data_IF_822718439863
#
_entry.id   IF_822718439863
#
_cell.length_a   1.000
_cell.length_b   1.000
_cell.length_c   1.000
_cell.angle_alpha   90.00
_cell.angle_beta   90.00
_cell.angle_gamma   90.00
#
_symmetry.space_group_name_H-M   'P 1'
#
loop_
_entity.id
_entity.type
_entity.pdbx_description
1 polymer ?
#
# COMPACT_ATOMS: atom_id res chain seq x y z
N UNK A 1 6.42 27.22 12.83
CA UNK A 1 4.82 27.26 11.95
C UNK A 1 5.07 25.53 11.11
N UNK A 2 3.89 25.02 11.10
CA UNK A 2 3.35 23.96 10.47
C UNK A 2 4.31 22.47 10.37
N UNK A 3 4.06 22.04 11.46
CA UNK A 3 3.90 20.33 12.19
C UNK A 3 2.57 19.52 11.37
N UNK A 4 2.34 20.30 10.17
CA UNK A 4 1.11 19.71 9.46
C UNK A 4 1.30 18.97 8.53
N UNK A 5 2.07 18.58 7.89
CA UNK A 5 2.42 18.09 6.82
C UNK A 5 2.68 15.98 6.71
N UNK A 6 3.33 16.24 8.35
CA UNK A 6 3.80 14.91 8.45
C UNK A 6 2.82 13.76 9.17
N UNK A 7 2.05 14.27 9.32
CA UNK A 7 0.75 13.78 10.37
C UNK A 7 -0.11 13.69 9.51
N UNK A 8 -0.27 14.37 8.18
CA UNK A 8 -1.16 13.78 7.15
C UNK A 8 -1.16 12.43 6.45
N UNK A 9 0.12 12.32 6.28
CA UNK A 9 0.43 11.08 5.70
C UNK A 9 0.69 9.63 6.55
N UNK A 10 0.09 9.66 7.69
CA UNK A 10 -0.19 8.34 8.68
C UNK A 10 -1.62 8.69 9.01
N UNK A 11 -2.64 9.27 8.88
CA UNK A 11 -4.07 9.33 8.64
C UNK A 11 -4.52 8.80 7.69
N UNK A 12 -3.46 9.23 6.37
CA UNK A 12 -4.08 8.38 4.76
C UNK A 12 -3.48 6.85 4.61
N UNK A 13 -2.39 6.53 5.82
CA UNK A 13 -2.21 5.12 5.92
C UNK A 13 -3.23 4.12 6.51
N UNK A 14 -4.20 4.74 7.83
CA UNK A 14 -4.89 4.36 8.57
C UNK A 14 -6.19 4.70 7.99
N UNK A 15 -6.73 5.20 6.44
CA UNK A 15 -7.90 5.70 6.21
C UNK A 15 -7.66 4.42 5.06
N UNK A 16 -6.69 4.35 4.28
CA UNK A 16 -6.75 2.96 3.28
C UNK A 16 -6.48 1.13 3.88
N UNK A 17 -6.17 1.23 5.58
CA UNK A 17 -6.40 0.37 6.32
C UNK A 17 -7.95 0.15 6.83
N UNK A 18 -8.36 1.41 6.96
CA UNK A 18 -9.82 1.12 7.87
C UNK A 18 -10.64 1.09 6.10
N UNK A 19 -10.91 0.90 5.11
CA UNK A 19 -11.29 0.14 4.25
C UNK A 19 -11.07 -1.28 4.31
N UNK A 20 -10.17 -1.46 5.25
CA UNK A 20 -10.00 -3.43 5.65
C UNK A 20 -10.68 -3.83 6.95
N UNK A 21 -10.89 -2.47 7.44
CA UNK A 21 -11.77 -2.69 9.05
C UNK A 21 -12.88 -2.61 9.29
N UNK A 22 -13.68 -2.69 8.28
CA UNK A 22 -15.03 -2.88 7.90
C UNK A 22 -15.35 -4.58 9.08
N UNK A 23 -15.35 -4.98 10.60
CA UNK A 23 -15.69 -5.97 10.86
C UNK A 23 -16.81 -6.66 10.82
N UNK A 24 -16.76 -7.93 11.08
CA UNK A 24 -18.12 -8.32 10.76
C UNK A 24 -19.55 -8.32 11.68
N UNK A 25 -20.29 -7.69 10.46
CA UNK A 25 -21.87 -7.59 11.38
C UNK A 25 -22.16 -9.43 11.31
N UNK A 26 -22.29 -10.05 12.07
CA UNK A 26 -23.31 -10.93 12.53
C UNK A 26 -24.29 -10.24 12.79
N UNK A 27 -25.44 -10.96 11.90
CA UNK A 27 -26.17 -12.24 12.82
C UNK A 27 -26.80 -13.66 11.84
N UNK A 28 -26.75 -14.86 12.44
CA UNK A 28 -28.06 -15.48 12.53
C UNK A 28 -28.31 -16.30 11.49
N UNK A 29 -28.35 -17.82 11.54
CA UNK A 29 -29.78 -18.83 11.57
C UNK A 29 -29.46 -19.52 10.23
N UNK A 30 -29.23 -20.72 10.30
CA UNK A 30 -29.83 -21.73 9.73
C UNK A 30 -31.58 -22.14 10.48
N UNK A 31 -32.00 -22.45 8.47
CA UNK A 31 -32.68 -23.82 9.19
C UNK A 31 -32.64 -24.98 8.34
N UNK A 32 -32.56 -25.88 8.77
CA UNK A 32 -32.32 -27.14 7.35
C UNK A 32 -33.79 -27.96 7.27
N UNK A 33 -33.97 -28.37 6.24
CA UNK A 33 -34.62 -29.65 5.93
C UNK A 33 -35.20 -29.71 4.45
N UNK A 34 -34.93 -30.78 3.66
CA UNK A 34 -35.00 -31.57 2.37
C UNK A 34 -36.52 -31.20 1.53
N UNK A 35 -36.63 -32.86 0.82
CA UNK A 35 -35.87 -33.56 0.38
C UNK A 35 -35.94 -33.57 -1.17
N UNK A 36 -35.48 -34.88 -1.15
CA UNK A 36 -35.34 -35.24 -3.26
C UNK A 36 -36.45 -35.08 -4.10
N UNK A 37 -35.55 -35.00 -5.39
CA UNK A 37 -36.01 -35.64 -6.57
C UNK A 37 -35.00 -35.75 -8.26
N UNK A 38 -35.75 -36.37 -8.64
CA UNK A 38 -34.06 -37.11 -9.05
C UNK A 38 -34.74 -36.68 -10.72
N UNK A 39 -34.26 -35.77 -11.52
CA UNK A 39 -34.05 -35.46 -12.46
C UNK A 39 -32.57 -35.57 -13.82
N UNK A 40 -32.56 -36.74 -14.56
CA UNK A 40 -31.44 -36.71 -15.58
C UNK A 40 -31.65 -35.95 -16.58
N UNK A 41 -31.21 -34.54 -17.19
CA UNK A 41 -30.98 -33.37 -18.00
C UNK A 41 -29.65 -33.49 -18.39
N UNK A 42 -29.46 -33.01 -19.24
CA UNK A 42 -27.77 -33.41 -19.94
C UNK A 42 -27.26 -32.42 -20.19
N UNK A 43 -25.92 -31.93 -19.42
CA UNK A 43 -25.19 -30.61 -20.00
C UNK A 43 -25.16 -29.79 -20.98
N UNK A 44 -26.14 -28.82 -20.84
CA UNK A 44 -25.74 -28.02 -21.87
C UNK A 44 -24.91 -27.17 -21.65
N UNK A 45 -23.58 -27.00 -22.62
CA UNK A 45 -21.70 -26.49 -22.18
C UNK A 45 -22.50 -24.96 -22.54
N UNK A 46 -23.19 -24.53 -21.35
CA UNK A 46 -22.56 -23.34 -21.58
C UNK A 46 -21.17 -23.13 -21.15
N UNK A 47 -20.16 -22.09 -21.63
CA UNK A 47 -19.08 -21.61 -21.29
C UNK A 47 -19.33 -20.58 -20.22
N UNK A 48 -19.43 -20.84 -18.88
CA UNK A 48 -19.33 -20.05 -17.90
C UNK A 48 -17.78 -19.47 -17.78
N UNK A 49 -17.71 -18.81 -17.82
CA UNK A 49 -16.58 -17.78 -17.34
C UNK A 49 -16.13 -18.76 -16.32
N UNK A 50 -15.05 -19.14 -16.06
CA UNK A 50 -14.58 -19.75 -14.85
C UNK A 50 -14.71 -18.97 -14.20
N UNK A 51 -15.34 -18.98 -12.59
CA UNK A 51 -14.88 -18.64 -12.00
C UNK A 51 -13.72 -18.14 -11.06
N UNK A 52 -13.18 -16.80 -11.06
CA UNK A 52 -11.83 -16.18 -10.81
C UNK A 52 -11.47 -16.79 -9.91
N UNK A 53 -10.73 -17.61 -9.84
CA UNK A 53 -9.86 -18.66 -9.14
C UNK A 53 -9.26 -17.71 -7.85
N UNK A 54 -9.95 -18.10 -6.74
CA UNK A 54 -9.42 -17.36 -5.20
C UNK A 54 -8.19 -17.39 -5.06
N UNK A 55 -7.65 -18.06 -5.52
CA UNK A 55 -5.94 -17.53 -5.16
C UNK A 55 -5.36 -16.54 -6.04
N UNK A 56 -5.86 -16.50 -6.94
CA UNK A 56 -5.16 -14.89 -7.48
C UNK A 56 -5.86 -13.95 -7.29
N UNK A 57 -7.25 -13.75 -6.64
CA UNK A 57 -7.57 -12.76 -6.26
C UNK A 57 -7.25 -12.10 -4.93
N UNK A 58 -6.83 -13.25 -4.03
CA UNK A 58 -6.39 -13.47 -2.87
C UNK A 58 -4.83 -13.18 -3.20
N UNK A 59 -3.82 -13.48 -3.91
CA UNK A 59 -2.19 -13.05 -4.26
C UNK A 59 -1.88 -11.61 -4.81
N UNK A 60 -3.22 -11.29 -5.60
CA UNK A 60 -3.32 -9.75 -5.87
C UNK A 60 -4.21 -8.83 -4.50
N UNK A 61 -4.71 -9.35 -3.53
CA UNK A 61 -4.65 -8.42 -2.35
C UNK A 61 -3.35 -8.43 -1.71
N UNK A 62 -2.78 -10.10 -1.38
CA UNK A 62 -1.70 -10.30 -0.82
C UNK A 62 -0.21 -9.13 -1.56
N UNK A 63 -0.51 -8.70 -2.53
CA UNK A 63 0.71 -8.00 -3.36
C UNK A 63 0.12 -6.21 -3.29
N UNK A 64 -0.70 -5.78 -3.14
CA UNK A 64 -1.23 -4.68 -2.44
C UNK A 64 -1.77 -4.49 -1.30
N UNK A 65 -1.58 -5.32 -0.03
CA UNK A 65 -1.47 -5.44 1.19
C UNK A 65 -0.06 -4.86 1.51
N UNK A 66 1.13 -6.09 0.59
CA UNK A 66 2.32 -5.34 0.65
C UNK A 66 2.71 -3.93 0.01
N UNK A 67 1.97 -3.83 -0.71
CA UNK A 67 2.71 -2.49 -1.10
C UNK A 67 2.13 -1.28 0.03
N UNK A 68 1.23 -1.48 0.27
CA UNK A 68 0.52 -0.35 1.31
C UNK A 68 0.77 -0.40 2.63
N UNK A 69 1.23 -1.49 3.33
CA UNK A 69 1.83 -2.00 4.29
C UNK A 69 2.66 -1.52 4.21
N UNK A 70 4.06 -1.35 3.47
CA UNK A 70 5.64 -1.57 3.49
C UNK A 70 5.41 0.31 3.09
N UNK A 71 5.01 1.09 2.69
CA UNK A 71 4.76 2.42 2.52
C UNK A 71 4.61 3.13 3.96
N UNK A 72 3.52 2.27 4.68
CA UNK A 72 3.36 2.95 6.06
C UNK A 72 3.97 2.50 7.64
N UNK A 73 4.80 1.20 7.31
CA UNK A 73 5.69 0.55 7.83
C UNK A 73 7.28 1.55 7.78
N UNK A 74 7.57 1.79 6.28
CA UNK A 74 8.28 2.73 6.40
C UNK A 74 8.21 3.65 6.61
N UNK A 75 7.38 4.42 6.41
CA UNK A 75 6.91 5.87 6.81
C UNK A 75 7.31 6.05 8.73
N UNK A 76 6.26 4.98 9.12
CA UNK A 76 6.54 4.57 10.99
C UNK A 76 8.12 4.90 11.42
N UNK A 77 9.08 3.95 10.41
CA UNK A 77 10.50 3.81 10.64
C UNK A 77 10.92 4.84 10.12
N UNK A 78 11.01 5.85 9.15
CA UNK A 78 11.50 7.06 9.11
C UNK A 78 11.28 7.96 9.93
N UNK A 79 10.26 8.18 10.64
CA UNK A 79 9.95 9.53 11.53
C UNK A 79 10.30 9.07 12.66
N UNK A 80 10.27 7.51 13.69
CA UNK A 80 11.02 7.12 14.81
C UNK A 80 12.63 7.31 14.57
N UNK A 81 12.73 7.35 13.39
CA UNK A 81 14.46 7.65 13.47
C UNK A 81 14.40 8.54 13.66
N UNK A 82 13.69 9.80 13.15
CA UNK A 82 13.75 11.52 12.73
C UNK A 82 13.25 11.89 14.16
N UNK A 83 12.14 11.20 14.95
CA UNK A 83 12.57 11.52 16.28
C UNK A 83 13.77 11.21 17.70
N UNK A 84 14.05 10.21 17.06
CA UNK A 84 15.49 9.25 17.97
C UNK A 84 17.03 10.50 17.70
N UNK A 85 16.86 11.06 16.48
CA UNK A 85 18.16 11.92 16.04
C UNK A 85 18.14 12.79 17.32
N UNK A 86 19.85 12.34 17.98
CA UNK A 86 20.07 12.90 18.80
C UNK A 86 19.68 14.68 18.98
N UNK A 87 19.72 15.06 20.09
CA UNK A 87 19.39 16.67 20.09
C UNK A 87 20.52 17.19 20.36
N UNK A 88 21.66 16.85 19.25
CA UNK A 88 22.85 17.72 18.73
C UNK A 88 23.25 19.47 18.39
N UNK A 89 23.49 19.75 19.32
CA UNK A 89 23.73 21.10 19.32
C UNK A 89 24.46 21.37 18.02
N UNK A 90 25.43 20.68 17.02
CA UNK A 90 25.39 20.38 15.95
C UNK A 90 24.96 20.68 14.78
N UNK A 91 24.62 21.74 14.04
CA UNK A 91 23.18 21.56 12.93
C UNK A 91 23.65 21.09 11.51
N UNK A 92 24.98 20.96 11.62
CA UNK A 92 25.44 19.92 10.28
C UNK A 92 25.55 18.65 10.54
N UNK A 93 25.62 18.24 11.90
CA UNK A 93 25.61 17.11 12.35
C UNK A 93 24.08 16.39 12.07
N UNK A 94 23.49 16.81 12.74
CA UNK A 94 21.86 16.49 12.71
C UNK A 94 21.51 16.88 11.44
N UNK A 95 21.75 17.71 10.43
CA UNK A 95 21.79 17.50 8.73
C UNK A 95 22.15 16.48 8.24
N UNK A 96 23.33 15.91 8.69
CA UNK A 96 23.86 14.89 7.55
C UNK A 96 23.23 13.44 8.19
N UNK A 97 22.51 13.11 9.69
CA UNK A 97 22.03 12.46 9.96
C UNK A 97 20.19 11.94 9.63
N UNK A 98 20.07 13.62 9.50
CA UNK A 98 18.32 13.51 8.75
C UNK A 98 18.88 12.79 7.13
N UNK A 99 19.63 13.83 6.45
CA UNK A 99 19.90 13.46 4.97
C UNK A 99 19.75 11.56 4.74
N UNK A 100 21.38 11.16 5.91
CA UNK A 100 21.16 9.37 5.81
C UNK A 100 19.69 9.13 6.31
N UNK A 101 19.14 9.02 7.03
CA UNK A 101 17.55 8.59 7.40
C UNK A 101 16.77 8.92 6.13
N UNK A 102 16.80 10.03 5.86
CA UNK A 102 15.95 10.13 4.31
C UNK A 102 16.71 9.25 3.04
N UNK A 103 17.63 9.35 2.97
CA UNK A 103 18.09 8.37 1.79
C UNK A 103 17.76 6.77 1.99
N UNK A 104 17.97 6.22 3.20
CA UNK A 104 17.51 4.98 3.55
C UNK A 104 16.04 4.59 3.67
N UNK A 105 15.15 5.81 3.88
CA UNK A 105 13.91 5.83 3.54
C UNK A 105 13.90 5.64 2.06
N UNK A 106 13.59 6.43 1.44
CA UNK A 106 13.69 6.26 -0.12
C UNK A 106 13.82 5.50 -0.88
N UNK A 107 15.45 5.17 -0.82
CA UNK A 107 16.05 3.49 -0.90
C UNK A 107 15.21 2.32 -0.47
N UNK A 108 14.91 2.29 0.41
CA UNK A 108 13.81 1.11 1.32
C UNK A 108 12.66 0.98 0.37
N UNK A 109 12.08 2.46 0.33
CA UNK A 109 10.54 2.80 -0.74
C UNK A 109 11.08 2.18 -2.31
N UNK A 110 12.05 2.93 -2.82
CA UNK A 110 12.69 2.24 -4.76
C UNK A 110 12.43 0.73 -4.42
N UNK A 111 12.94 0.41 -3.34
CA UNK A 111 12.81 -1.38 -3.26
C UNK A 111 11.27 -2.31 -3.95
N UNK A 112 10.86 -1.63 -2.49
CA UNK A 112 9.40 -2.54 -2.26
C UNK A 112 8.70 -1.98 -3.55
N UNK A 113 8.42 -0.44 -4.13
CA UNK A 113 7.97 -0.78 -4.87
C UNK A 113 8.06 -1.27 -6.32
N UNK A 114 9.16 -1.68 -6.51
CA UNK A 114 10.18 -2.08 -7.69
C UNK A 114 9.49 -3.57 -7.30
N UNK A 115 9.62 -4.09 -6.05
CA UNK A 115 9.29 -5.52 -5.68
C UNK A 115 7.66 -5.77 -5.86
N UNK A 116 6.73 -4.66 -5.77
CA UNK A 116 5.47 -4.67 -6.13
C UNK A 116 4.99 -4.61 -7.09
N UNK A 117 5.33 -4.00 -7.97
CA UNK A 117 5.55 -3.75 -9.72
C UNK A 117 6.12 -5.27 -10.01
N UNK A 118 6.76 -5.73 -9.80
CA UNK A 118 7.08 -7.00 -10.34
C UNK A 118 6.12 -8.20 -10.11
N UNK A 119 5.42 -7.93 -8.37
CA UNK A 119 4.81 -8.85 -7.79
C UNK A 119 3.51 -8.74 -8.54
N UNK A 120 2.69 -7.66 -9.01
CA UNK A 120 1.73 -7.28 -9.52
C UNK A 120 1.58 -7.82 -11.00
N UNK A 121 2.63 -7.41 -11.75
CA UNK A 121 2.96 -8.23 -13.41
C UNK A 121 2.66 -9.82 -13.25
N UNK A 122 3.42 -9.96 -12.14
CA UNK A 122 3.32 -11.97 -12.40
C UNK A 122 1.74 -12.37 -11.69
N UNK A 123 1.30 -11.70 -10.46
CA UNK A 123 -0.51 -11.80 -10.41
C UNK A 123 -0.86 -11.60 -11.29
N UNK A 124 -0.91 -10.69 -12.05
CA UNK A 124 -1.57 -9.81 -13.75
C UNK A 124 -3.30 -9.51 -12.73
N UNK A 125 -4.00 -9.50 -13.75
CA UNK A 125 -5.42 -8.83 -13.38
C UNK A 125 -6.36 -9.95 -12.30
N UNK A 126 -6.83 -9.42 -10.94
CA UNK A 126 -7.15 -10.50 -10.29
C UNK A 126 -8.40 -11.29 -10.39
N UNK A 127 -9.33 -10.37 -10.98
CA UNK A 127 -10.75 -11.07 -11.65
C UNK A 127 -11.26 -10.60 -12.90
N UNK A 128 -11.68 -11.05 -13.71
CA UNK A 128 -12.68 -10.43 -15.22
C UNK A 128 -13.40 -9.30 -14.34
N UNK A 129 -12.82 -7.97 -15.34
CA UNK A 129 -13.90 -6.91 -15.10
C UNK A 129 -12.77 -5.78 -14.10
N UNK A 130 -11.53 -6.45 -13.57
CA UNK A 130 -11.14 -5.58 -12.61
C UNK A 130 -9.41 -4.83 -13.25
N UNK A 131 -9.67 -5.00 -15.16
CA UNK A 131 -8.83 -4.42 -15.57
C UNK A 131 -7.81 -3.40 -15.66
N UNK A 132 -9.14 -2.44 -15.42
CA UNK A 132 -8.72 -0.94 -14.98
C UNK A 132 -8.29 -1.37 -14.05
N UNK A 133 -8.91 -1.42 -12.86
CA UNK A 133 -8.34 -1.47 -11.71
C UNK A 133 -7.20 -1.77 -11.93
N UNK A 134 -6.10 -2.81 -11.82
CA UNK A 134 -5.15 -3.34 -12.31
C UNK A 134 -4.05 -2.63 -12.58
N UNK A 135 -4.52 -2.12 -14.35
CA UNK A 135 -4.20 -1.07 -14.82
C UNK A 135 -3.67 0.40 -14.10
N UNK A 136 -4.48 0.72 -13.40
CA UNK A 136 -4.24 2.16 -12.38
C UNK A 136 -3.38 2.09 -11.57
N UNK A 137 -3.41 0.38 -10.60
CA UNK A 137 -2.04 0.30 -9.61
C UNK A 137 -1.04 0.37 -10.50
N UNK A 138 -0.92 -0.71 -11.49
CA UNK A 138 0.16 -0.65 -12.82
C UNK A 138 0.62 0.76 -12.66
N UNK A 139 -0.32 1.64 -12.98
CA UNK A 139 0.46 3.20 -13.72
C UNK A 139 1.09 3.69 -12.43
N UNK A 140 0.40 4.00 -11.06
CA UNK A 140 0.67 4.28 -9.74
C UNK A 140 2.29 4.02 -9.29
N UNK A 141 2.27 3.28 -9.68
CA UNK A 141 3.72 2.31 -9.28
C UNK A 141 4.69 2.38 -10.23
N UNK A 142 4.65 2.90 -11.50
CA UNK A 142 5.83 3.17 -12.61
C UNK A 142 5.70 4.70 -12.29
N UNK A 143 4.74 5.38 -11.87
CA UNK A 143 4.77 6.98 -11.98
C UNK A 143 5.79 6.91 -10.30
N UNK A 144 5.56 6.51 -9.25
CA UNK A 144 5.95 6.20 -8.30
C UNK A 144 7.41 5.90 -7.90
N UNK A 145 7.88 5.00 -9.21
CA UNK A 145 9.33 4.53 -8.63
C UNK A 145 10.15 5.70 -10.06
N UNK A 146 9.11 6.16 -10.81
CA UNK A 146 10.16 7.43 -11.06
C UNK A 146 10.65 8.55 -10.43
N UNK A 147 8.97 9.06 -9.97
CA UNK A 147 9.08 9.52 -8.70
C UNK A 147 10.43 9.66 -7.56
N UNK A 148 10.42 8.42 -6.99
CA UNK A 148 11.95 8.14 -5.95
C UNK A 148 13.16 7.94 -6.82
N UNK A 149 13.25 7.63 -7.91
CA UNK A 149 14.03 7.39 -8.36
C UNK A 149 14.71 9.18 -8.85
N UNK A 150 13.77 10.17 -8.89
CA UNK A 150 14.23 11.49 -9.13
C UNK A 150 14.54 11.62 -7.93
N UNK A 151 13.86 11.54 -6.70
CA UNK A 151 13.80 12.05 -5.12
C UNK A 151 15.36 11.79 -4.73
N UNK A 152 15.57 10.54 -5.09
CA UNK A 152 17.09 9.71 -4.86
C UNK A 152 18.20 11.17 -5.49
N UNK A 153 18.39 11.05 -6.40
CA UNK A 153 19.02 12.13 -7.19
C UNK A 153 18.56 13.36 -6.52
N UNK A 154 18.02 13.73 -6.60
CA UNK A 154 17.76 15.39 -5.38
C UNK A 154 18.50 15.00 -4.23
N UNK A 155 18.06 14.11 -3.31
CA UNK A 155 18.47 13.68 -2.15
C UNK A 155 20.18 13.71 -2.08
N UNK A 156 20.65 12.87 -3.09
CA UNK A 156 21.89 12.79 -3.18
C UNK A 156 23.01 14.12 -3.52
N UNK A 157 22.35 15.40 -3.61
CA UNK A 157 22.60 16.79 -4.16
C UNK A 157 22.45 17.39 -3.03
N UNK A 158 22.06 16.74 -2.06
CA UNK A 158 21.97 18.17 -0.84
C UNK A 158 23.17 18.05 -0.24
N UNK A 159 23.59 19.55 -0.33
CA UNK A 159 24.63 19.69 1.10
C UNK A 159 23.97 20.00 2.39
N UNK A 160 24.78 18.67 3.68
CA UNK A 160 24.12 19.25 5.18
C UNK A 160 24.82 20.66 5.55
N UNK A 161 25.48 21.69 4.83
CA UNK A 161 26.06 22.42 5.57
C UNK A 161 25.19 23.85 4.66
N UNK A 162 24.09 23.52 3.73
CA UNK A 162 23.43 24.34 3.27
C UNK A 162 22.59 24.94 4.24
N UNK A 163 22.55 26.54 4.39
CA UNK A 163 21.09 27.11 5.31
C UNK A 163 20.22 27.30 4.79
N UNK A 164 19.70 26.47 3.77
CA UNK A 164 18.67 25.89 3.13
C UNK A 164 18.13 24.71 3.39
N UNK A 165 18.92 23.93 3.88
CA UNK A 165 18.91 22.77 3.68
C UNK A 165 17.52 21.77 4.01
N UNK A 166 16.94 22.32 5.13
CA UNK A 166 15.62 21.78 5.88
C UNK A 166 14.25 22.30 4.44
N UNK A 167 14.07 23.59 3.70
CA UNK A 167 13.62 23.46 2.77
C UNK A 167 13.56 22.76 1.79
N UNK A 168 15.05 22.44 0.90
CA UNK A 168 15.68 21.27 -0.10
C UNK A 168 15.03 20.00 0.36
N UNK A 169 15.86 19.71 1.57
CA UNK A 169 15.46 18.38 2.26
C UNK A 169 13.57 18.02 1.84
N UNK A 170 12.82 18.91 2.15
CA UNK A 170 11.20 18.72 2.34
C UNK A 170 11.14 19.46 0.67
N UNK A 171 11.98 19.71 -0.20
CA UNK A 171 11.08 19.72 -1.79
C UNK A 171 12.02 18.66 -2.13
N UNK A 172 12.84 17.87 -2.09
CA UNK A 172 13.19 16.83 -2.80
C UNK A 172 12.36 14.92 -2.10
N UNK A 173 11.25 15.77 -1.26
CA UNK A 173 10.28 14.38 -0.77
C UNK A 173 9.60 14.71 -0.87
N UNK A 174 9.25 15.26 -2.34
CA UNK A 174 7.31 15.12 -2.61
C UNK A 174 6.90 14.08 -3.28
N UNK A 175 6.60 12.96 -2.87
CA UNK A 175 5.99 11.57 -2.77
C UNK A 175 4.56 12.22 -2.59
N UNK A 176 4.14 12.46 -3.75
CA UNK A 176 2.47 12.53 -3.62
C UNK A 176 2.12 11.41 -4.56
N UNK A 177 2.85 10.28 -3.94
CA UNK A 177 2.29 8.83 -4.49
C UNK A 177 1.41 8.29 -2.58
N UNK A 178 1.34 8.94 -2.14
CA UNK A 178 0.57 8.56 -0.64
C UNK A 178 -0.71 9.04 -0.80
N UNK A 179 -1.18 10.20 -1.42
CA UNK A 179 -2.24 10.52 -1.78
C UNK A 179 -3.17 9.54 -2.89
N UNK A 180 -2.07 8.93 -3.76
CA UNK A 180 -2.11 8.00 -5.04
C UNK A 180 -2.81 6.99 -4.02
N UNK A 181 -1.90 6.40 -3.60
CA UNK A 181 -2.19 5.09 -2.78
C UNK A 181 -3.68 5.04 -2.35
N UNK A 182 -3.88 6.64 -1.52
CA UNK A 182 -5.11 6.59 -0.82
C UNK A 182 -6.45 6.05 -1.90
N UNK A 183 -6.45 7.16 -2.65
CA UNK A 183 -7.76 7.20 -3.73
C UNK A 183 -7.60 5.97 -4.37
N UNK A 184 -6.91 5.16 -4.38
CA UNK A 184 -7.24 3.77 -4.81
C UNK A 184 -7.50 2.29 -4.02
N UNK A 185 -7.37 3.33 -2.57
CA UNK A 185 -7.78 2.18 -1.77
C UNK A 185 -9.45 1.81 -1.68
N UNK A 186 -9.65 3.26 -1.69
CA UNK A 186 -11.58 3.52 -2.12
C UNK A 186 -11.82 2.44 -3.28
N UNK A 187 -11.19 2.33 -4.54
CA UNK A 187 -11.45 1.74 -5.16
C UNK A 187 -11.90 0.37 -5.09
N UNK A 188 -10.26 -0.14 -4.90
CA UNK A 188 -10.45 -1.34 -4.11
C UNK A 188 -11.27 -1.74 -3.47
N UNK A 189 -11.71 -1.02 -2.28
CA UNK A 189 -13.03 -1.50 -1.73
C UNK A 189 -14.47 -1.32 -2.60
N UNK A 190 -14.50 -0.76 -3.85
CA UNK A 190 -15.50 -0.90 -4.61
C UNK A 190 -16.23 -2.48 -5.26
N UNK A 191 -15.39 -3.11 -4.89
CA UNK A 191 -15.39 -4.50 -5.82
C UNK A 191 -15.42 -5.63 -4.39
N UNK A 192 -16.81 -6.01 -3.99
CA UNK A 192 -16.51 -7.04 -2.87
C UNK A 192 -15.56 -8.00 -2.66
N UNK A 193 -15.18 -9.10 -3.87
CA UNK A 193 -14.24 -10.10 -4.00
C UNK A 193 -13.11 -9.30 -3.16
N UNK A 194 -12.37 -8.40 -4.03
CA UNK A 194 -11.25 -7.95 -3.59
C UNK A 194 -10.90 -7.46 -2.25
N UNK A 195 -12.54 -6.63 -1.59
CA UNK A 195 -12.70 -6.21 0.03
C UNK A 195 -12.39 -7.67 0.68
N UNK A 196 -13.17 -8.58 0.35
CA UNK A 196 -12.88 -9.42 1.33
C UNK A 196 -11.54 -10.68 1.52
N UNK A 197 -10.95 -10.07 0.22
CA UNK A 197 -9.75 -11.10 0.34
C UNK A 197 -8.86 -9.50 0.83
N UNK A 198 -8.87 -8.79 0.50
CA UNK A 198 -8.16 -7.68 1.50
C UNK A 198 -8.23 -8.07 3.09
N UNK A 199 -9.32 -8.21 3.76
CA UNK A 199 -9.81 -8.93 5.08
C UNK A 199 -8.95 -10.24 5.72
N UNK A 200 -9.10 -11.18 4.51
CA UNK A 200 -8.83 -12.27 5.05
C UNK A 200 -7.25 -12.89 4.92
N UNK A 201 -6.65 -12.22 3.41
CA UNK A 201 -5.37 -12.66 3.34
C UNK A 201 -4.24 -12.14 4.19
N UNK A 202 -3.25 -13.39 4.61
CA UNK A 202 -2.53 -13.54 5.43
C UNK A 202 -1.74 -12.64 5.66
N UNK A 203 -0.90 -11.91 4.47
CA UNK A 203 -0.05 -10.42 4.72
C UNK A 203 -0.97 -8.69 4.98
N UNK A 204 -2.44 -8.86 4.60
CA UNK A 204 -3.10 -7.77 5.08
C UNK A 204 -3.76 -7.94 6.63
N UNK A 205 -3.74 -8.87 7.00
CA UNK A 205 -3.79 -9.23 8.16
C UNK A 205 -2.46 -8.68 9.25
N UNK A 206 -1.82 -9.50 9.17
CA UNK A 206 0.09 -9.68 9.46
C UNK A 206 -0.04 -7.93 9.41
N UNK A 207 0.14 -7.16 8.39
CA UNK A 207 0.15 -5.41 8.39
C UNK A 207 -0.63 -4.40 8.97
N UNK A 208 -1.64 -5.14 9.51
CA UNK A 208 -2.51 -4.38 9.96
C UNK A 208 -2.23 -4.78 11.39
N UNK A 209 -2.26 -6.06 12.09
CA UNK A 209 -1.48 -6.00 13.52
C UNK A 209 -0.42 -4.99 13.63
N UNK A 210 0.90 -5.00 12.76
CA UNK A 210 2.18 -3.82 13.02
C UNK A 210 1.62 -2.25 12.86
N UNK A 211 0.18 -2.03 12.19
CA UNK A 211 0.36 -0.65 12.15
C UNK A 211 -0.30 -0.10 13.78
N UNK A 212 -1.57 -1.16 13.50
CA UNK A 212 -2.71 -0.63 14.41
C UNK A 212 -1.75 -1.45 16.48
N UNK A 213 -1.21 -1.90 16.72
CA UNK A 213 -0.48 -2.61 17.68
C UNK A 213 0.89 -1.84 18.32
#
# INVERSE_FOLDING_TARGET
>A
MKHHSAVGALLVAAVALSACSSGPADPAASPSSGPASSGTSAPASSSAAAAPSGDKVTAWAEAYCGLVGGYALGLKAYQEKHVQLPNVTDVVERNKAQLAAFTEFISKLEIDFKAAEGEFEKVGVPLPGAEELHGEVAEMLDQVNGQLGQAKQQVAALDPNDPDFEQAVSGAGGLDGASALLAHGEKVSGVPELEQAMTTAPKCVEIQRQIGG
#
